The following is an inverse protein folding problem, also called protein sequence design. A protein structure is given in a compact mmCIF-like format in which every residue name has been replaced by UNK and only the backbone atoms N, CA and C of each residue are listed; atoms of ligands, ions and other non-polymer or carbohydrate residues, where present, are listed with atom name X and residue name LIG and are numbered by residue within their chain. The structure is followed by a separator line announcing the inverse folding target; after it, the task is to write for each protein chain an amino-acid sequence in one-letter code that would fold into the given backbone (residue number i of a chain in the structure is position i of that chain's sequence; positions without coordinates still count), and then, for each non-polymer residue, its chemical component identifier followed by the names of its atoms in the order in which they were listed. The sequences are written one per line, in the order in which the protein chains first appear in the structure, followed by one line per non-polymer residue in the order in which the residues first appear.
data_IF_294634289872
#
_entry.id   IF_294634289872
#
_cell.length_a   1.000
_cell.length_b   1.000
_cell.length_c   1.000
_cell.angle_alpha   90.00
_cell.angle_beta   90.00
_cell.angle_gamma   90.00
#
_symmetry.space_group_name_H-M   'P 1'
#
loop_
_entity.id
_entity.type
_entity.pdbx_description
1 polymer ?
#
# COMPACT_ATOMS: atom_id res chain seq x y z
N UNK A 1 -8.46 42.91 -18.04
CA UNK A 1 -6.92 42.02 -18.16
C UNK A 1 -6.53 41.67 -16.28
N UNK A 2 -6.44 42.59 -15.61
CA UNK A 2 -6.32 42.52 -14.64
C UNK A 2 -7.28 41.72 -13.80
N UNK A 3 -8.86 41.73 -13.62
CA UNK A 3 -9.67 41.25 -12.78
C UNK A 3 -9.76 39.63 -12.91
N UNK A 4 -9.46 39.06 -14.47
CA UNK A 4 -9.05 37.67 -14.80
C UNK A 4 -8.09 37.29 -14.53
N UNK A 5 -6.91 38.14 -14.17
CA UNK A 5 -5.29 37.77 -13.83
C UNK A 5 -5.65 37.47 -12.18
N UNK A 6 -6.19 38.26 -11.49
CA UNK A 6 -6.87 37.74 -9.79
C UNK A 6 -7.54 37.32 -9.69
N UNK A 7 -8.61 36.96 -10.59
CA UNK A 7 -9.39 35.50 -10.63
C UNK A 7 -8.84 33.96 -11.10
N UNK A 8 -8.13 34.25 -11.87
CA UNK A 8 -7.21 33.23 -12.02
C UNK A 8 -5.94 32.71 -11.20
N UNK A 9 -5.47 33.50 -10.52
CA UNK A 9 -4.35 33.37 -9.41
C UNK A 9 -5.10 32.98 -7.99
N UNK A 10 -6.25 33.60 -7.72
CA UNK A 10 -7.14 33.08 -6.46
C UNK A 10 -7.40 31.44 -6.68
N UNK A 11 -7.93 31.72 -7.81
CA UNK A 11 -8.85 30.38 -8.15
C UNK A 11 -7.13 28.66 -8.02
N UNK A 12 -6.34 28.86 -9.00
CA UNK A 12 -5.09 28.37 -8.56
C UNK A 12 -4.99 27.97 -7.40
N UNK A 13 -5.14 28.98 -6.86
CA UNK A 13 -3.65 29.03 -5.16
C UNK A 13 -5.28 27.81 -4.43
N UNK A 14 -6.16 28.36 -4.29
CA UNK A 14 -7.39 27.59 -3.30
C UNK A 14 -7.26 25.93 -3.80
N UNK A 15 -7.20 25.98 -5.95
CA UNK A 15 -6.86 24.77 -5.86
C UNK A 15 -5.63 23.72 -5.34
N UNK A 16 -4.50 24.58 -5.37
CA UNK A 16 -3.23 23.98 -5.05
C UNK A 16 -3.19 24.20 -3.48
N UNK A 17 -3.71 24.62 -2.78
CA UNK A 17 -3.72 24.36 -1.27
C UNK A 17 -4.65 23.40 -0.96
N UNK A 18 -6.32 22.65 -1.42
CA UNK A 18 -7.05 22.12 -1.53
C UNK A 18 -6.16 20.88 -1.84
N UNK A 19 -5.71 20.35 -2.97
CA UNK A 19 -4.71 19.23 -3.17
C UNK A 19 -3.86 18.68 -2.48
N UNK A 20 -3.16 20.22 -1.71
CA UNK A 20 -2.05 19.39 -0.78
C UNK A 20 -2.65 18.81 0.72
N UNK A 21 -3.89 19.42 1.33
CA UNK A 21 -4.72 19.47 2.26
C UNK A 21 -5.24 17.53 1.97
N UNK A 22 -5.27 17.35 0.51
CA UNK A 22 -6.11 16.17 0.65
C UNK A 22 -4.27 14.90 0.79
N UNK A 23 -3.61 15.47 -0.30
CA UNK A 23 -2.55 14.59 -0.03
C UNK A 23 -1.94 14.57 1.23
N UNK A 24 -1.97 15.33 2.11
CA UNK A 24 -1.37 15.28 3.65
C UNK A 24 -2.18 14.13 4.36
N UNK A 25 -3.84 14.31 4.19
CA UNK A 25 -4.92 13.14 4.48
C UNK A 25 -4.38 11.87 4.32
N UNK A 26 -4.58 11.63 2.78
CA UNK A 26 -3.95 10.85 2.45
C UNK A 26 -2.63 9.73 2.88
N UNK A 27 -1.87 10.78 2.59
CA UNK A 27 -0.66 10.08 3.52
C UNK A 27 -0.74 10.14 4.91
N UNK A 28 -1.62 10.68 5.63
CA UNK A 28 -1.60 10.12 7.03
C UNK A 28 -2.85 8.78 7.19
N UNK A 29 -3.76 8.93 6.73
CA UNK A 29 -4.61 7.39 6.06
C UNK A 29 -3.90 6.66 6.08
N UNK A 30 -3.04 6.45 4.87
CA UNK A 30 -1.77 5.58 4.12
C UNK A 30 -0.86 4.72 5.81
N UNK A 31 -0.23 6.30 6.05
CA UNK A 31 0.64 5.31 7.36
C UNK A 31 -0.04 4.60 8.28
N UNK A 32 -1.22 4.96 8.50
CA UNK A 32 -2.12 4.81 9.40
C UNK A 32 -2.46 3.29 9.37
N UNK A 33 -2.87 2.89 8.27
CA UNK A 33 -3.71 1.64 7.63
C UNK A 33 -1.80 0.72 7.50
N UNK A 34 -0.96 1.35 7.15
CA UNK A 34 0.15 0.68 6.41
C UNK A 34 0.54 0.03 8.40
N UNK A 35 0.67 1.28 9.58
CA UNK A 35 1.11 0.45 10.71
C UNK A 35 -0.31 -0.51 11.32
N UNK A 36 -0.83 -0.40 11.23
CA UNK A 36 -2.34 -1.64 11.46
C UNK A 36 -1.74 -2.95 10.63
N UNK A 37 -1.64 -2.78 9.65
CA UNK A 37 -1.29 -3.93 8.43
C UNK A 37 0.33 -4.74 9.39
N UNK A 38 1.74 -3.97 8.92
CA UNK A 38 3.22 -4.40 9.67
C UNK A 38 2.38 -4.87 10.79
N UNK A 39 1.63 -5.00 11.91
CA UNK A 39 1.27 -5.75 12.57
C UNK A 39 0.55 -7.09 12.81
N UNK A 40 0.10 -7.12 11.15
CA UNK A 40 -0.19 -8.33 10.75
C UNK A 40 1.10 -9.27 10.05
N UNK A 41 0.59 -10.64 10.05
CA UNK A 41 1.71 -11.77 9.90
C UNK A 41 2.13 -11.81 8.58
N UNK A 42 1.89 -11.94 7.29
CA UNK A 42 2.57 -12.32 5.98
C UNK A 42 3.10 -11.07 5.55
N UNK A 43 2.45 -10.13 5.86
CA UNK A 43 3.03 -8.88 5.17
C UNK A 43 3.89 -8.19 5.37
N UNK A 44 4.67 -8.14 6.91
CA UNK A 44 6.29 -7.40 7.48
C UNK A 44 7.00 -7.55 6.53
N UNK A 45 7.66 -8.47 5.58
CA UNK A 45 8.64 -8.31 4.91
C UNK A 45 8.36 -8.32 2.97
N UNK A 46 7.39 -8.20 2.65
CA UNK A 46 7.21 -7.80 0.95
C UNK A 46 7.46 -6.57 1.14
N UNK A 47 8.82 -5.96 0.00
CA UNK A 47 9.25 -4.98 -0.32
C UNK A 47 8.35 -3.92 -1.18
N UNK A 48 6.89 -4.51 -1.91
CA UNK A 48 6.09 -3.75 -1.76
C UNK A 48 5.43 -2.48 -0.57
N UNK A 49 5.28 -3.06 0.85
CA UNK A 49 4.64 -2.43 2.11
C UNK A 49 5.75 -1.21 2.20
N UNK A 50 7.26 -1.83 1.66
CA UNK A 50 8.31 -0.90 2.46
C UNK A 50 8.51 0.22 1.46
N UNK A 51 7.83 0.13 0.25
CA UNK A 51 8.19 1.50 -0.84
C UNK A 51 6.98 2.56 -0.40
N UNK A 52 5.60 1.42 -0.53
CA UNK A 52 4.32 2.38 0.67
C UNK A 52 4.65 2.93 1.27
N UNK A 53 5.60 2.61 2.44
CA UNK A 53 5.48 3.38 3.57
C UNK A 53 6.47 4.46 3.43
N UNK A 54 7.30 4.07 2.94
CA UNK A 54 8.86 5.09 2.34
C UNK A 54 7.61 6.52 1.25
N UNK A 55 7.10 5.74 0.73
CA UNK A 55 5.95 6.54 -0.43
C UNK A 55 5.52 7.90 0.55
N UNK A 56 4.65 7.56 1.59
CA UNK A 56 3.44 7.57 2.56
C UNK A 56 4.10 8.86 3.84
N UNK A 57 5.46 8.37 3.88
CA UNK A 57 6.07 8.98 4.92
C UNK A 57 6.96 10.57 3.96
N UNK A 58 7.30 9.97 2.66
CA UNK A 58 7.91 11.81 1.84
C UNK A 58 6.73 12.26 1.49
N UNK A 59 5.49 11.64 1.04
CA UNK A 59 4.42 12.78 0.90
C UNK A 59 3.43 13.54 1.75
N UNK A 60 3.94 13.10 3.41
CA UNK A 60 3.30 13.96 4.37
C UNK A 60 3.98 15.59 4.07
N UNK A 61 5.33 15.49 4.52
CA UNK A 61 6.34 16.60 4.70
C UNK A 61 6.34 17.71 3.26
N UNK A 62 6.55 16.85 1.20
CA UNK A 62 6.30 17.20 0.88
C UNK A 62 4.44 18.26 0.38
N UNK A 63 3.89 17.56 1.14
CA UNK A 63 2.25 18.36 1.11
C UNK A 63 2.24 19.61 1.74
N UNK A 64 3.04 19.37 3.15
CA UNK A 64 3.48 20.47 4.01
C UNK A 64 4.11 21.59 3.67
N UNK A 65 4.83 21.71 2.28
CA UNK A 65 5.78 22.54 1.86
C UNK A 65 5.21 22.99 0.81
N UNK A 66 4.14 22.00 -0.21
CA UNK A 66 3.39 22.90 -1.14
C UNK A 66 2.33 23.47 -0.70
N UNK A 67 1.59 23.37 0.12
CA UNK A 67 0.67 23.62 1.14
C UNK A 67 1.54 25.46 1.64
N UNK A 68 2.74 25.44 2.07
CA UNK A 68 3.32 26.47 2.38
C UNK A 68 3.78 27.25 1.16
N UNK A 69 4.17 26.84 0.42
CA UNK A 69 4.74 27.39 -0.77
C UNK A 69 3.64 28.12 -1.31
N UNK A 70 2.02 28.27 -1.58
CA UNK A 70 1.09 28.39 -2.00
C UNK A 70 0.65 29.37 -1.28
N UNK A 71 1.27 29.54 0.32
CA UNK A 71 0.27 29.98 1.55
C UNK A 71 0.96 31.47 1.21
N UNK A 72 2.57 31.25 1.68
CA UNK A 72 3.67 32.36 1.80
C UNK A 72 3.91 33.14 0.44
N UNK A 73 3.39 32.28 -0.97
CA UNK A 73 3.53 32.83 -2.19
C UNK A 73 5.08 32.80 -2.13
N UNK A 74 5.93 31.74 -2.09
CA UNK A 74 7.12 32.07 -2.18
C UNK A 74 7.78 31.38 -3.08
N UNK A 75 8.27 31.54 -4.72
CA UNK A 75 8.93 30.93 -5.86
C UNK A 75 9.69 29.85 -5.27
N UNK A 76 10.88 30.53 -4.18
CA UNK A 76 11.75 29.17 -4.09
C UNK A 76 11.11 28.04 -3.48
N UNK A 77 9.78 28.40 -2.62
CA UNK A 77 9.71 27.08 -1.64
C UNK A 77 9.28 25.89 -2.64
N UNK A 78 8.05 27.05 -3.69
CA UNK A 78 7.34 26.14 -4.87
C UNK A 78 7.95 25.51 -5.93
N UNK A 79 9.38 26.26 -5.96
CA UNK A 79 10.65 24.90 -7.14
C UNK A 79 10.83 23.97 -6.41
N UNK A 80 11.37 23.88 -4.79
CA UNK A 80 11.51 22.85 -4.01
C UNK A 80 10.44 21.49 -4.44
N UNK A 81 9.24 22.21 -3.77
CA UNK A 81 8.23 21.44 -4.08
C UNK A 81 7.73 20.11 -5.58
N UNK A 82 8.07 20.92 -6.55
CA UNK A 82 7.92 20.51 -8.12
C UNK A 82 9.55 19.57 -8.24
N UNK A 83 10.79 19.96 -7.54
CA UNK A 83 12.03 19.27 -7.84
C UNK A 83 11.37 17.43 -6.73
N UNK A 84 10.70 17.34 -5.73
CA UNK A 84 10.48 16.57 -4.75
C UNK A 84 9.56 15.84 -5.59
N UNK A 85 8.16 16.28 -5.78
CA UNK A 85 6.99 15.90 -6.19
C UNK A 85 6.84 15.06 -7.89
N UNK A 86 7.55 15.80 -8.57
CA UNK A 86 8.23 15.40 -9.62
C UNK A 86 8.52 13.71 -9.94
N UNK A 87 9.70 13.57 -9.09
CA UNK A 87 9.74 12.24 -9.22
C UNK A 87 8.85 11.57 -8.46
N UNK A 88 8.13 11.35 -7.41
CA UNK A 88 7.49 10.75 -6.83
C UNK A 88 6.26 10.55 -7.20
N UNK A 89 5.62 11.05 -8.55
CA UNK A 89 4.92 11.24 -9.02
C UNK A 89 5.35 9.92 -10.66
N UNK A 90 6.74 10.19 -10.44
CA UNK A 90 7.35 8.72 -11.78
C UNK A 90 6.77 7.46 -10.73
N UNK A 91 7.72 7.80 -9.68
CA UNK A 91 8.13 6.20 -9.33
C UNK A 91 6.37 5.38 -8.86
N UNK A 92 5.66 6.65 -8.22
CA UNK A 92 3.90 5.92 -7.95
C UNK A 92 3.36 5.80 -9.45
N UNK A 93 3.42 6.22 -10.18
CA UNK A 93 2.86 5.67 -11.85
C UNK A 93 3.39 4.65 -11.89
N UNK A 94 4.69 4.36 -11.69
CA UNK A 94 5.45 2.82 -12.41
C UNK A 94 4.89 1.83 -11.46
N UNK A 95 4.68 2.23 -10.11
CA UNK A 95 4.27 1.12 -9.15
C UNK A 95 2.99 0.70 -9.24
N UNK A 96 2.35 2.01 -10.08
CA UNK A 96 0.77 1.91 -9.72
C UNK A 96 0.44 1.08 -11.41
N UNK A 97 1.07 0.99 -12.24
CA UNK A 97 1.16 0.56 -13.32
C UNK A 97 1.51 -1.28 -13.52
N UNK A 98 2.86 -0.71 -12.61
CA UNK A 98 2.99 -2.43 -12.08
C UNK A 98 1.77 -3.35 -11.49
N UNK A 99 1.30 -2.43 -10.67
CA UNK A 99 -0.11 -3.36 -9.80
C UNK A 99 -1.12 -3.52 -10.73
N UNK A 100 -1.54 -2.80 -11.55
CA UNK A 100 -2.42 -3.22 -12.16
C UNK A 100 -2.12 -4.27 -13.58
N UNK A 101 -0.95 -4.30 -13.62
CA UNK A 101 -0.77 -5.35 -14.60
C UNK A 101 -0.44 -6.34 -14.39
N UNK A 102 -0.30 -6.51 -12.64
CA UNK A 102 0.15 -7.76 -11.98
C UNK A 102 -0.50 -9.47 -12.41
N UNK A 103 -0.31 -10.39 -12.56
CA UNK A 103 -0.44 -11.41 -13.03
C UNK A 103 -0.56 -12.04 -11.81
N UNK A 104 -1.30 -13.79 -11.70
CA UNK A 104 -1.39 -14.25 -11.21
C UNK A 104 -0.18 -15.35 -10.28
N UNK A 105 0.95 -15.31 -11.18
CA UNK A 105 2.20 -16.04 -10.85
C UNK A 105 2.78 -14.56 -10.30
N UNK A 106 2.82 -13.73 -10.39
CA UNK A 106 3.90 -12.72 -9.79
C UNK A 106 3.26 -12.55 -8.31
N UNK A 107 1.44 -12.55 -8.27
CA UNK A 107 1.18 -12.85 -7.02
C UNK A 107 1.66 -14.01 -5.83
N UNK A 108 1.70 -14.91 -6.75
CA UNK A 108 1.85 -16.04 -5.88
C UNK A 108 3.44 -16.06 -5.14
N UNK A 109 4.07 -15.47 -6.56
CA UNK A 109 6.01 -15.66 -6.15
C UNK A 109 5.94 -14.13 -4.95
N UNK A 110 5.38 -13.04 -4.98
CA UNK A 110 4.89 -12.39 -3.55
C UNK A 110 4.93 -13.01 -2.60
N UNK A 111 3.82 -13.68 -2.33
CA UNK A 111 3.10 -14.33 -1.46
C UNK A 111 4.49 -15.33 -0.57
N UNK A 112 4.58 -16.44 -1.66
CA UNK A 112 5.47 -17.13 -1.22
C UNK A 112 6.89 -15.96 -0.58
N UNK A 113 7.22 -15.60 -1.05
CA UNK A 113 8.51 -14.62 -0.47
C UNK A 113 7.82 -14.09 0.92
N UNK A 114 7.08 -13.68 0.75
CA UNK A 114 6.36 -12.98 1.97
C UNK A 114 6.37 -14.19 3.68
N UNK A 115 5.47 -15.50 3.02
CA UNK A 115 5.70 -16.22 3.86
C UNK A 115 6.88 -16.81 3.99
N UNK A 116 7.90 -17.06 3.08
CA UNK A 116 9.15 -17.54 3.57
C UNK A 116 9.92 -17.15 4.94
N UNK A 117 9.42 -15.04 4.33
CA UNK A 117 9.94 -14.25 5.44
C UNK A 117 9.95 -13.81 6.94
N UNK A 118 7.91 -14.34 6.59
CA UNK A 118 7.39 -14.87 8.08
C UNK A 118 7.45 -15.81 8.94
N UNK A 119 7.95 -15.30 10.19
CA UNK A 119 8.37 -16.34 11.07
C UNK A 119 6.86 -17.24 11.80
N UNK A 120 7.35 -18.17 12.40
CA UNK A 120 5.99 -19.22 13.13
C UNK A 120 4.19 -18.44 13.85
N UNK A 121 4.47 -17.61 14.14
CA UNK A 121 3.70 -16.86 15.30
C UNK A 121 2.57 -16.25 13.54
N UNK A 122 3.48 -15.93 13.04
CA UNK A 122 3.16 -15.17 12.07
C UNK A 122 2.31 -15.87 11.05
N UNK A 123 2.70 -17.07 10.61
CA UNK A 123 2.22 -18.00 9.65
C UNK A 123 1.08 -18.44 10.67
N UNK A 124 1.10 -18.73 11.83
CA UNK A 124 -0.33 -18.78 12.64
C UNK A 124 -1.15 -18.06 12.62
N UNK A 125 -0.84 -16.67 12.46
CA UNK A 125 -1.77 -15.32 12.66
C UNK A 125 -2.62 -15.92 10.90
N UNK A 126 -1.97 -15.91 10.13
CA UNK A 126 -2.03 -16.20 8.70
C UNK A 126 -3.39 -17.52 8.53
N UNK A 127 -2.83 -18.15 8.80
CA UNK A 127 -3.66 -19.45 9.20
C UNK A 127 -5.12 -19.61 9.89
N UNK A 128 -5.18 -18.91 10.85
CA UNK A 128 -6.22 -18.45 11.68
C UNK A 128 -7.46 -17.65 10.87
N UNK A 129 -6.60 -16.52 10.05
CA UNK A 129 -7.04 -15.79 9.97
C UNK A 129 -8.29 -16.06 8.38
N UNK A 130 -7.39 -16.86 7.59
CA UNK A 130 -7.86 -17.25 6.60
C UNK A 130 -8.05 -18.48 6.48
N UNK A 131 -8.48 -19.20 7.58
CA UNK A 131 -8.80 -20.62 7.81
C UNK A 131 -8.38 -21.64 6.77
N UNK A 132 -7.22 -21.66 6.75
CA UNK A 132 -6.30 -22.48 5.63
C UNK A 132 -5.04 -22.74 6.46
N UNK A 133 -4.05 -24.09 5.72
CA UNK A 133 -3.46 -24.98 6.46
C UNK A 133 -1.90 -25.18 5.10
N UNK A 134 -0.70 -24.70 5.70
CA UNK A 134 0.46 -24.59 4.93
C UNK A 134 -0.04 -23.49 3.33
N UNK A 135 1.03 -23.10 2.87
CA UNK A 135 1.27 -22.42 1.65
C UNK A 135 0.31 -23.31 0.54
N UNK A 136 1.65 -24.24 0.36
CA UNK A 136 1.18 -25.18 -1.36
C UNK A 136 0.88 -26.63 -0.41
N UNK A 137 1.04 -27.17 0.72
CA UNK A 137 1.37 -27.96 0.95
C UNK A 137 1.51 -28.30 2.70
N UNK A 138 0.11 -29.10 3.39
CA UNK A 138 0.91 -29.04 4.77
C UNK A 138 2.06 -29.82 5.02
N UNK A 139 2.52 -29.58 4.91
CA UNK A 139 4.25 -30.72 5.02
C UNK A 139 4.37 -30.41 6.10
N UNK A 140 5.37 -30.89 6.67
CA UNK A 140 6.37 -30.81 8.13
C UNK A 140 6.62 -29.59 8.88
N UNK A 141 7.06 -29.23 9.77
CA UNK A 141 7.09 -27.95 10.28
C UNK A 141 8.65 -27.54 10.25
N UNK A 142 9.44 -28.48 9.84
CA UNK A 142 10.60 -28.34 8.87
C UNK A 142 10.81 -27.78 7.84
N UNK A 143 9.39 -27.73 7.00
CA UNK A 143 9.38 -26.88 5.49
C UNK A 143 9.29 -25.32 5.41
N UNK A 144 9.85 -24.45 4.66
CA UNK A 144 9.73 -23.30 5.15
C UNK A 144 8.60 -22.75 4.23
N UNK A 145 7.82 -23.77 3.47
CA UNK A 145 6.46 -23.36 2.76
C UNK A 145 5.52 -23.78 3.60
N UNK A 146 5.92 -25.28 4.86
CA UNK A 146 4.75 -25.74 5.75
C UNK A 146 3.81 -25.00 6.33
N UNK A 147 3.64 -25.37 7.67
CA UNK A 147 2.90 -24.86 8.61
C UNK A 147 3.74 -24.73 10.05
N UNK A 148 3.69 -23.62 10.80
CA UNK A 148 3.79 -23.66 11.94
C UNK A 148 4.00 -24.59 12.87
N UNK A 149 4.50 -25.03 14.20
CA UNK A 149 4.16 -26.12 15.29
C UNK A 149 2.48 -25.97 15.58
N UNK A 150 1.66 -27.27 15.63
CA UNK A 150 0.49 -27.33 15.68
C UNK A 150 0.30 -26.81 16.79
N UNK A 151 0.91 -26.96 18.24
CA UNK A 151 0.72 -26.67 19.70
C UNK A 151 -0.58 -26.06 20.17
N UNK A 152 -0.30 -24.62 19.10
CA UNK A 152 -1.20 -23.36 19.94
C UNK A 152 -2.09 -22.79 18.46
N UNK A 153 -2.42 -23.68 17.66
CA UNK A 153 -3.47 -23.45 16.57
C UNK A 153 -4.95 -23.60 16.39
N UNK A 154 -5.54 -23.00 16.25
CA UNK A 154 -7.19 -23.27 16.08
C UNK A 154 -7.16 -24.06 14.71
N UNK A 155 -6.68 -24.01 13.75
CA UNK A 155 -6.54 -25.26 12.85
C UNK A 155 -6.65 -26.15 13.19
N UNK A 156 -5.55 -26.38 14.41
CA UNK A 156 -4.73 -28.25 14.92
C UNK A 156 -5.36 -28.53 16.37
N UNK A 157 -6.35 -27.44 16.90
CA UNK A 157 -6.81 -27.98 18.35
C UNK A 157 -7.94 -27.91 18.47
N UNK A 158 -8.55 -27.91 17.20
CA UNK A 158 -10.41 -28.02 17.45
C UNK A 158 -10.52 -29.22 16.84
N UNK A 159 -9.74 -30.26 16.43
CA UNK A 159 -9.89 -31.82 16.19
C UNK A 159 -10.01 -32.98 17.76
N UNK A 160 -10.78 -33.45 17.88
CA UNK A 160 -10.71 -34.84 18.73
C UNK A 160 -9.43 -35.25 19.19
N UNK A 161 -8.98 -35.52 17.68
CA UNK A 161 -7.37 -35.72 17.52
C UNK A 161 -6.77 -34.58 17.11
N UNK A 162 -5.36 -34.48 17.88
CA UNK A 162 -4.96 -32.85 17.88
C UNK A 162 -4.17 -33.02 16.44
N UNK A 163 -3.52 -33.69 15.89
CA UNK A 163 -2.64 -33.48 14.30
C UNK A 163 -3.13 -33.79 13.01
N UNK A 164 -4.28 -33.86 13.05
CA UNK A 164 -4.99 -35.02 12.03
C UNK A 164 -5.21 -33.46 10.64
N UNK A 165 -5.90 -32.52 10.98
CA UNK A 165 -6.55 -31.31 10.15
C UNK A 165 -5.03 -30.63 9.55
N UNK A 166 -4.02 -30.35 9.69
CA UNK A 166 -2.96 -30.33 9.18
C UNK A 166 -1.66 -30.79 8.82
N UNK A 167 -1.89 -32.12 8.83
CA UNK A 167 -0.77 -33.09 8.61
C UNK A 167 -1.88 -33.73 8.03
N UNK A 168 -1.71 -33.44 6.03
CA UNK A 168 -2.17 -34.61 4.68
C UNK A 168 -0.50 -35.46 4.93
N UNK A 169 -0.92 -36.32 6.10
CA UNK A 169 -0.02 -37.74 5.86
C UNK A 169 -0.27 -39.01 6.92
N UNK A 170 -1.20 -39.78 6.87
CA UNK A 170 -1.60 -41.04 6.99
C UNK A 170 -2.92 -41.54 7.35
N UNK A 171 -3.77 -41.80 5.83
CA UNK A 171 -4.50 -42.85 5.84
C UNK A 171 -5.84 -42.24 6.23
N UNK A 172 -6.23 -41.30 4.86
CA UNK A 172 -7.64 -41.24 4.86
C UNK A 172 -8.70 -42.31 4.70
N UNK A 173 -7.82 -43.73 4.51
CA UNK A 173 -8.30 -44.91 4.15
C UNK A 173 -8.61 -45.69 5.25
N UNK A 174 -8.41 -45.25 6.82
CA UNK A 174 -8.69 -45.79 8.02
C UNK A 174 -9.59 -45.46 8.87
N UNK A 175 -10.00 -44.42 8.68
CA UNK A 175 -10.86 -42.99 10.02
C UNK A 175 -11.93 -43.55 9.28
N UNK A 176 -13.43 -43.95 10.25
CA UNK A 176 -14.25 -44.45 9.63
C UNK A 176 -15.07 -42.54 10.00
N UNK A 177 -15.93 -42.51 9.28
CA UNK A 177 -16.48 -41.17 9.27
C UNK A 177 -17.63 -40.45 9.94
N UNK A 178 -16.99 -41.23 11.19
CA UNK A 178 -18.09 -40.45 12.46
C UNK A 178 -17.49 -39.66 13.21
N UNK A 179 -15.87 -39.86 13.30
CA UNK A 179 -15.20 -38.93 14.14
C UNK A 179 -14.20 -38.29 13.96
N UNK A 180 -14.34 -37.58 12.49
CA UNK A 180 -13.83 -36.72 12.21
C UNK A 180 -15.21 -35.11 11.89
N UNK A 181 -14.76 -34.83 13.58
CA UNK A 181 -15.78 -33.65 13.85
C UNK A 181 -15.17 -32.77 12.90
N UNK A 182 -15.62 -31.71 12.08
CA UNK A 182 -15.48 -30.98 10.94
C UNK A 182 -14.18 -29.89 11.48
N UNK A 183 -13.17 -30.51 10.31
CA UNK A 183 -11.69 -29.95 10.24
C UNK A 183 -12.10 -28.48 9.49
N UNK A 184 -11.52 -27.32 10.48
CA UNK A 184 -12.01 -25.80 9.99
C UNK A 184 -11.22 -25.15 9.19
N UNK A 185 -10.17 -26.06 9.10
CA UNK A 185 -8.96 -25.58 7.77
C UNK A 185 -8.59 -27.04 6.73
N UNK A 186 -9.17 -26.74 5.87
CA UNK A 186 -9.53 -27.93 4.70
C UNK A 186 -8.53 -27.58 3.27
N UNK A 187 -8.64 -26.22 3.26
CA UNK A 187 -7.45 -25.67 2.23
C UNK A 187 -6.08 -24.96 2.32
N UNK A 188 -5.24 -24.82 1.18
CA UNK A 188 -4.29 -24.30 1.28
C UNK A 188 -4.34 -22.52 1.02
N UNK A 189 -3.42 -22.19 1.99
CA UNK A 189 -3.44 -20.73 1.97
C UNK A 189 -2.99 -20.12 1.02
N UNK A 190 -2.19 -20.62 -0.30
CA UNK A 190 -1.86 -19.76 -1.36
C UNK A 190 -3.25 -19.06 -2.46
N UNK A 191 -3.92 -20.35 -2.19
CA UNK A 191 -5.48 -20.15 -3.13
C UNK A 191 -6.37 -18.61 -2.14
N UNK A 192 -6.42 -18.69 -1.14
CA UNK A 192 -7.06 -17.53 -0.12
C UNK A 192 -6.57 -16.85 0.17
N UNK A 193 -5.26 -16.43 0.42
CA UNK A 193 -4.38 -15.48 0.05
C UNK A 193 -4.22 -14.78 -1.21
N UNK A 194 -3.88 -15.75 -2.30
CA UNK A 194 -3.91 -15.17 -3.87
C UNK A 194 -5.35 -14.04 -4.30
N UNK A 195 -6.32 -14.63 -4.03
CA UNK A 195 -7.61 -13.92 -4.24
C UNK A 195 -7.83 -12.42 -3.58
N UNK A 196 -7.27 -12.17 -2.09
CA UNK A 196 -7.25 -11.34 -1.33
C UNK A 196 -6.70 -10.55 -1.57
N UNK A 197 -5.11 -10.90 -2.08
CA UNK A 197 -4.05 -10.25 -2.23
C UNK A 197 -4.59 -9.84 -3.88
N UNK A 198 -5.03 -10.06 -4.80
CA UNK A 198 -5.35 -9.85 -6.40
C UNK A 198 -6.19 -8.06 -6.13
N UNK A 199 -7.27 -8.35 -5.21
CA UNK A 199 -7.87 -7.24 -5.01
C UNK A 199 -7.27 -5.99 -4.41
N UNK A 200 -6.49 -6.37 -3.50
CA UNK A 200 -5.94 -5.50 -2.57
C UNK A 200 -4.54 -4.47 -4.01
N UNK A 201 -3.89 -5.40 -4.43
CA UNK A 201 -3.16 -4.87 -5.86
C UNK A 201 -3.69 -4.03 -6.86
N UNK A 202 -4.32 -4.60 -6.98
CA UNK A 202 -5.59 -3.58 -8.10
C UNK A 202 -5.94 -3.00 -7.44
N UNK A 203 -6.58 -2.83 -5.97
CA UNK A 203 -6.95 -1.09 -5.64
C UNK A 203 -5.44 -0.67 -5.04
N UNK A 204 -4.59 -1.15 -4.64
CA UNK A 204 -3.36 -0.09 -4.38
C UNK A 204 -3.12 0.10 -5.86
N UNK A 205 -2.96 0.28 -7.15
CA UNK A 205 -2.71 0.11 -8.47
C UNK A 205 -3.93 1.30 -8.73
N UNK A 206 -5.14 1.29 -8.58
CA UNK A 206 -6.28 2.65 -8.78
C UNK A 206 -5.47 3.26 -7.80
N UNK A 207 -5.33 3.69 -6.41
CA UNK A 207 -5.56 4.31 -6.15
C UNK A 207 -4.09 5.50 -6.46
N UNK A 208 -3.06 4.57 -6.26
CA UNK A 208 -1.68 5.34 -6.93
C UNK A 208 -1.65 6.01 -8.20
N UNK A 209 -2.27 5.41 -8.95
CA UNK A 209 -2.76 5.94 -10.00
C UNK A 209 -3.42 7.32 -10.15
N UNK A 210 -4.68 7.43 -9.67
CA UNK A 210 -5.16 8.50 -9.13
C UNK A 210 -4.56 9.30 -8.27
N UNK A 211 -3.60 8.99 -7.31
CA UNK A 211 -3.02 9.93 -6.47
C UNK A 211 -1.86 11.01 -7.91
N UNK A 212 -1.18 9.61 -8.68
CA UNK A 212 -0.23 10.17 -9.70
C UNK A 212 -0.93 12.15 -10.54
N UNK A 213 -2.17 11.48 -10.60
CA UNK A 213 -3.18 11.98 -12.14
C UNK A 213 -3.12 13.49 -10.79
N UNK A 214 -3.26 13.51 -9.80
CA UNK A 214 -3.84 14.53 -9.00
C UNK A 214 -2.02 15.03 -8.63
N UNK A 215 -0.90 15.10 -8.58
CA UNK A 215 0.52 15.09 -8.23
C UNK A 215 0.32 15.64 -9.63
N UNK A 216 0.36 15.46 -11.03
CA UNK A 216 0.85 16.09 -12.40
C UNK A 216 -0.88 17.65 -12.30
N UNK A 217 -1.34 17.61 -11.97
CA UNK A 217 -2.29 18.72 -11.84
C UNK A 217 -1.69 19.43 -10.66
N UNK A 218 -1.21 18.58 -9.78
CA UNK A 218 -0.57 19.48 -8.63
C UNK A 218 0.99 20.54 -9.34
N UNK A 219 1.19 19.63 -9.77
CA UNK A 219 2.62 20.08 -10.87
C UNK A 219 2.16 21.16 -11.52
N UNK A 220 1.47 20.89 -12.13
CA UNK A 220 0.61 22.32 -13.48
C UNK A 220 0.18 23.62 -12.46
N UNK A 221 -0.31 23.35 -11.62
CA UNK A 221 -0.43 24.09 -10.59
C UNK A 221 0.17 24.60 -10.25
N UNK A 222 1.32 24.36 -9.77
CA UNK A 222 2.55 24.85 -9.00
C UNK A 222 3.33 25.81 -10.10
N UNK A 223 3.62 25.03 -11.54
CA UNK A 223 4.25 26.16 -12.24
C UNK A 223 3.81 26.98 -12.74
N UNK A 224 2.12 26.73 -12.91
CA UNK A 224 1.09 28.26 -12.67
C UNK A 224 1.87 29.38 -12.01
N UNK A 225 1.52 28.67 -10.90
CA UNK A 225 1.05 29.92 -9.93
C UNK A 225 2.60 30.53 -9.30
N UNK A 226 3.92 29.89 -10.14
CA UNK A 226 5.38 30.00 -10.19
C UNK A 226 5.56 31.28 -11.16
N UNK A 227 4.72 30.91 -11.87
CA UNK A 227 4.79 31.90 -13.53
C UNK A 227 3.69 33.62 -12.89
N UNK A 228 2.96 33.08 -12.44
CA UNK A 228 2.31 34.14 -11.76
C UNK A 228 2.63 34.80 -11.06
N UNK A 229 3.45 34.63 -10.25
CA UNK A 229 4.39 35.11 -9.45
C UNK A 229 5.37 35.85 -9.64
N UNK A 230 6.31 35.57 -10.37
CA UNK A 230 7.31 36.07 -10.97
C UNK A 230 6.82 37.25 -12.04
N UNK A 231 5.46 37.32 -12.93
CA UNK A 231 5.22 38.06 -13.67
C UNK A 231 4.86 39.97 -12.75
N UNK A 232 4.03 38.95 -11.48
CA UNK A 232 3.97 40.22 -9.98
C UNK A 232 4.94 41.05 -9.75
N UNK A 233 6.02 40.25 -9.80
CA UNK A 233 6.93 41.04 -8.90
C UNK A 233 7.78 41.82 -10.02
N UNK A 234 7.73 41.50 -11.73
CA UNK A 234 8.22 42.24 -12.17
C UNK A 234 7.42 43.39 -12.65
N UNK A 235 6.10 43.15 -12.78
CA UNK A 235 5.51 44.34 -12.53
C UNK A 235 5.54 45.10 -11.65
N UNK A 236 5.72 45.05 -10.56
CA UNK A 236 6.02 45.52 -9.00
C UNK A 236 7.36 46.12 -9.49
N UNK A 237 8.54 45.83 -10.22
CA UNK A 237 9.42 46.28 -10.02
C UNK A 237 9.53 47.32 -11.36
N UNK A 238 8.63 47.14 -12.24
CA UNK A 238 8.42 48.07 -13.59
C UNK A 238 7.63 49.30 -12.71
N UNK A 239 6.85 49.72 -12.16
CA UNK A 239 6.21 50.72 -11.59
C UNK A 239 6.61 51.27 -10.80
N UNK A 240 7.97 50.72 -10.16
CA UNK A 240 8.41 51.83 -9.29
C UNK A 240 9.97 51.95 -9.59
N UNK A 241 9.84 52.71 -10.89
CA UNK A 241 11.41 52.91 -12.04
C UNK A 241 10.68 54.02 -12.40
#
# INVERSE_FOLDING_TARGET
MLYSFWCNLSSTRTALLSINVAFLLAGIALKVAIQLTINTPVVSKINLLDSLDACSNALIPISIVGFAGAWMKNHTVLFMYLLCTFPLCLIQFSVSCSCLAADSNQIKTIIEAGWNRAGDAKRAEAQTKYKCCGLYHSGYVSDPLGHPPCSEQDCCTQAKVQHLCCINELNKSTISSEEIQSCPCTDFCMEKISDKFTVIVCSLGTSGLLLSFAEVAAIVLSIAMRDLMNLNFDRARALYR
#
